data_IF_453027614337
#
_entry.id   IF_453027614337
#
_cell.length_a   1.000
_cell.length_b   1.000
_cell.length_c   1.000
_cell.angle_alpha   90.00
_cell.angle_beta   90.00
_cell.angle_gamma   90.00
#
_symmetry.space_group_name_H-M   'P 1'
#
loop_
_entity.id
_entity.type
_entity.pdbx_description
1 polymer ?
#
# COMPACT_ATOMS: atom_id res chain seq x y z
N UNK A 1 11.23 -4.76 5.27
CA UNK A 1 9.48 -4.49 4.92
C UNK A 1 9.16 -4.56 3.93
N UNK A 2 7.99 -5.43 4.20
CA UNK A 2 7.31 -6.04 2.62
C UNK A 2 6.03 -4.82 2.02
N UNK A 3 5.56 -4.76 1.14
CA UNK A 3 4.80 -4.16 0.20
C UNK A 3 3.30 -4.41 0.80
N UNK A 4 3.12 -5.72 1.91
CA UNK A 4 2.04 -5.74 2.41
C UNK A 4 1.68 -4.90 3.43
N UNK A 5 2.96 -4.56 4.12
CA UNK A 5 2.94 -2.88 5.54
C UNK A 5 2.97 -1.75 5.00
N UNK A 6 3.51 -1.72 3.59
CA UNK A 6 3.14 -0.33 3.39
C UNK A 6 1.69 -0.28 3.00
N UNK A 7 1.20 -0.89 1.85
CA UNK A 7 -0.42 -1.18 1.97
C UNK A 7 -1.46 -0.57 2.78
N UNK A 8 -0.84 -1.52 4.04
CA UNK A 8 -1.83 -1.36 5.43
C UNK A 8 -1.54 0.13 6.09
N UNK A 9 -0.27 0.12 5.91
CA UNK A 9 -0.02 1.35 6.53
C UNK A 9 -1.16 3.22 5.90
N UNK A 10 -1.09 2.95 4.25
CA UNK A 10 -1.88 3.65 3.44
C UNK A 10 -3.33 3.56 3.84
N UNK A 11 -3.77 1.94 4.10
CA UNK A 11 -5.33 1.97 4.54
C UNK A 11 -5.38 2.70 5.96
N UNK A 12 -4.33 2.68 6.73
CA UNK A 12 -4.55 3.01 8.21
C UNK A 12 -4.76 4.58 8.01
N UNK A 13 -4.00 5.31 7.35
CA UNK A 13 -3.72 6.41 7.26
C UNK A 13 -4.95 7.07 6.61
N UNK A 14 -5.58 6.74 5.45
CA UNK A 14 -7.18 7.12 4.82
C UNK A 14 -8.00 6.86 5.60
N UNK A 15 -8.12 6.13 6.50
CA UNK A 15 -8.95 5.56 7.55
C UNK A 15 -9.52 6.49 8.32
N UNK A 16 -7.70 6.77 9.24
CA UNK A 16 -7.44 7.81 10.47
C UNK A 16 -7.89 9.31 9.69
N UNK A 17 -7.77 9.67 8.08
CA UNK A 17 -8.03 11.02 8.30
C UNK A 17 -9.61 10.90 7.59
N UNK A 18 -10.12 10.15 7.03
CA UNK A 18 -11.55 10.28 7.41
C UNK A 18 -12.52 10.48 8.24
N UNK A 19 -11.94 9.54 9.60
CA UNK A 19 -12.75 9.56 10.96
C UNK A 19 -12.18 10.86 11.49
N UNK A 20 -11.26 11.81 11.31
CA UNK A 20 -10.74 13.10 11.70
C UNK A 20 -11.55 14.20 11.25
N UNK A 21 -12.00 13.82 9.77
CA UNK A 21 -13.14 14.72 8.82
C UNK A 21 -14.42 14.57 9.64
N UNK A 22 -14.63 13.25 9.76
CA UNK A 22 -16.02 13.32 10.67
C UNK A 22 -16.16 13.71 12.46
N UNK A 23 -15.03 13.53 13.16
CA UNK A 23 -15.18 14.01 14.13
C UNK A 23 -15.03 15.64 14.76
N UNK A 24 -14.65 15.96 13.40
CA UNK A 24 -13.80 17.66 13.47
C UNK A 24 -13.95 18.06 12.47
N UNK A 25 -14.64 17.94 11.02
CA UNK A 25 -14.50 18.80 9.79
C UNK A 25 -15.71 18.68 9.80
N UNK A 26 -16.98 19.05 10.58
CA UNK A 26 -18.07 18.70 10.54
C UNK A 26 -18.74 20.56 10.73
N UNK A 27 -18.53 21.20 10.00
CA UNK A 27 -19.20 22.43 9.92
C UNK A 27 -20.03 21.97 8.76
N UNK A 28 -21.50 21.81 9.03
CA UNK A 28 -22.86 21.69 8.17
C UNK A 28 -22.81 23.35 7.56
N UNK A 29 -22.90 23.55 6.29
CA UNK A 29 -23.34 24.83 5.83
C UNK A 29 -24.77 24.02 5.59
N UNK A 30 -25.76 24.34 7.00
CA UNK A 30 -26.79 24.08 6.39
C UNK A 30 -27.19 25.74 6.79
N UNK A 31 -28.18 25.92 5.47
CA UNK A 31 -28.77 27.64 5.13
C UNK A 31 -28.83 27.91 6.64
N UNK A 32 -28.55 28.94 7.54
CA UNK A 32 -28.59 29.64 8.59
C UNK A 32 -27.80 29.48 9.83
N UNK A 33 -27.40 30.51 10.23
CA UNK A 33 -25.61 30.68 11.11
C UNK A 33 -25.85 30.10 12.24
N UNK A 34 -25.64 29.18 12.47
CA UNK A 34 -26.04 28.20 13.80
C UNK A 34 -25.10 26.95 13.76
N UNK A 35 -23.99 26.68 14.45
CA UNK A 35 -23.35 25.57 14.35
C UNK A 35 -24.74 24.65 15.41
N UNK A 36 -24.41 23.16 13.76
CA UNK A 36 -25.28 22.06 14.66
C UNK A 36 -24.39 20.98 15.69
N UNK A 37 -24.65 21.02 16.85
CA UNK A 37 -23.48 19.86 17.61
C UNK A 37 -23.51 18.47 16.87
N UNK A 38 -22.37 18.29 16.80
CA UNK A 38 -21.52 16.92 16.34
C UNK A 38 -22.18 15.94 17.08
N UNK A 39 -22.63 16.12 17.96
CA UNK A 39 -22.96 14.95 19.09
C UNK A 39 -24.59 14.11 19.00
N UNK A 40 -25.21 14.31 17.92
CA UNK A 40 -25.94 13.48 17.52
C UNK A 40 -26.78 13.20 16.71
N UNK A 41 -25.30 12.31 15.65
CA UNK A 41 -25.39 11.23 14.76
C UNK A 41 -25.39 9.45 15.43
N UNK A 42 -26.25 8.72 15.83
CA UNK A 42 -26.21 7.99 16.66
C UNK A 42 -25.86 6.89 15.13
N UNK A 43 -24.78 6.15 14.88
CA UNK A 43 -24.45 5.62 13.68
C UNK A 43 -23.38 5.77 12.77
N UNK A 44 -22.22 5.38 13.73
CA UNK A 44 -20.25 6.12 13.74
C UNK A 44 -20.25 5.37 12.26
N UNK A 45 -19.45 5.93 11.53
CA UNK A 45 -18.26 5.46 10.98
C UNK A 45 -18.03 4.35 10.16
N UNK A 46 -18.79 4.76 8.82
CA UNK A 46 -18.25 3.41 7.67
C UNK A 46 -17.03 3.85 7.48
N UNK A 47 -16.15 2.82 7.74
CA UNK A 47 -14.38 2.56 7.68
C UNK A 47 -14.61 2.64 5.85
N UNK A 48 -13.47 2.70 5.55
CA UNK A 48 -13.53 2.81 4.08
C UNK A 48 -12.83 1.05 3.74
N UNK A 49 -13.00 0.32 3.26
CA UNK A 49 -11.69 -1.00 2.60
C UNK A 49 -11.53 -0.76 1.44
N UNK A 50 -10.27 0.10 1.54
CA UNK A 50 -9.48 0.02 0.79
C UNK A 50 -7.91 -1.02 0.98
N UNK A 51 -7.84 -1.50 1.77
CA UNK A 51 -6.82 -2.41 2.06
C UNK A 51 -7.65 -3.73 1.08
N UNK A 52 -6.69 -5.10 0.17
CA UNK A 52 -7.03 -6.13 0.62
C UNK A 52 -5.81 -6.78 0.27
N UNK A 53 -6.16 -7.84 0.94
CA UNK A 53 -4.72 -8.70 0.95
C UNK A 53 -4.25 -9.81 -0.46
N UNK A 54 -3.23 -8.88 -1.20
CA UNK A 54 -2.44 -10.11 -2.11
C UNK A 54 -1.76 -10.98 -1.94
N UNK A 55 -1.56 -11.33 -0.45
CA UNK A 55 -0.39 -12.08 -0.29
C UNK A 55 0.48 -11.40 0.36
N UNK A 56 1.95 -11.95 0.47
CA UNK A 56 2.62 -10.84 1.21
C UNK A 56 3.64 -10.37 -0.05
N UNK A 57 3.44 -10.78 -1.44
CA UNK A 57 3.99 -10.03 -2.89
C UNK A 57 5.19 -10.76 -3.26
N UNK A 58 6.49 -10.29 -2.93
CA UNK A 58 7.66 -10.79 -3.21
C UNK A 58 8.59 -10.21 -2.04
N UNK A 59 8.90 -11.28 -1.84
CA UNK A 59 10.74 -11.20 -1.69
C UNK A 59 12.12 -11.89 -2.00
N UNK A 60 12.57 -10.43 -1.29
CA UNK A 60 13.83 -11.03 -1.96
C UNK A 60 14.80 -10.85 -0.71
N UNK A 61 15.51 -11.93 -0.72
CA UNK A 61 16.38 -12.30 0.42
C UNK A 61 18.02 -12.47 -0.10
N UNK A 62 18.81 -12.26 0.51
CA UNK A 62 20.30 -11.96 0.27
C UNK A 62 21.03 -13.68 0.90
N UNK A 63 21.17 -14.41 0.22
CA UNK A 63 21.92 -15.63 0.68
C UNK A 63 23.68 -15.39 1.08
N UNK A 64 24.22 -13.99 0.46
CA UNK A 64 25.69 -13.77 -0.04
C UNK A 64 25.16 -12.13 -1.00
N UNK A 65 26.67 -11.67 -0.92
CA UNK A 65 27.27 -10.63 -1.68
C UNK A 65 26.65 -11.01 -3.23
N UNK A 66 26.86 -12.24 -3.85
CA UNK A 66 26.84 -12.84 -5.33
C UNK A 66 25.58 -13.96 -5.19
N UNK A 67 25.05 -13.80 -4.16
CA UNK A 67 23.58 -15.41 -4.04
C UNK A 67 22.92 -14.49 -3.39
N UNK A 68 21.49 -14.79 -3.57
CA UNK A 68 20.29 -14.55 -3.28
C UNK A 68 18.88 -15.10 -3.84
N UNK A 69 17.86 -14.89 -3.12
CA UNK A 69 16.73 -15.80 -4.14
C UNK A 69 15.75 -14.60 -3.81
N UNK A 70 14.39 -14.92 -5.21
CA UNK A 70 13.46 -13.79 -5.16
C UNK A 70 12.33 -14.95 -5.01
N UNK A 71 11.16 -14.67 -3.97
CA UNK A 71 10.09 -15.49 -4.15
C UNK A 71 9.02 -14.85 -4.55
N UNK A 72 8.07 -14.94 -5.44
CA UNK A 72 6.97 -14.40 -5.93
C UNK A 72 5.68 -15.08 -5.93
N UNK A 73 4.27 -14.43 -5.92
CA UNK A 73 3.32 -15.08 -5.62
C UNK A 73 2.73 -16.06 -4.04
N UNK A 74 3.56 -15.52 -3.56
CA UNK A 74 2.90 -15.89 -1.95
C UNK A 74 1.83 -15.12 -1.22
N UNK A 75 0.54 -16.29 -1.30
CA UNK A 75 -0.57 -15.52 -1.31
C UNK A 75 -1.03 -16.20 0.46
N UNK A 76 -2.26 -16.20 1.04
CA UNK A 76 -2.77 -16.72 1.93
C UNK A 76 -3.10 -18.30 2.12
N UNK A 77 -2.57 -19.02 0.55
CA UNK A 77 -3.04 -20.11 0.30
C UNK A 77 -1.96 -20.78 0.62
N UNK A 78 -2.00 -22.25 1.46
CA UNK A 78 -0.74 -22.85 1.08
C UNK A 78 0.13 -23.31 0.21
N UNK A 79 1.45 -23.28 -0.06
CA UNK A 79 2.37 -23.47 -1.29
C UNK A 79 2.09 -22.71 -2.68
N UNK A 80 1.42 -21.45 -2.46
CA UNK A 80 1.35 -20.43 -3.46
C UNK A 80 2.76 -19.59 -3.67
N UNK A 81 3.43 -19.62 -3.14
CA UNK A 81 4.63 -18.65 -3.03
C UNK A 81 5.29 -19.49 -3.85
N UNK A 82 6.42 -19.04 -5.37
CA UNK A 82 7.57 -19.72 -6.01
C UNK A 82 8.68 -18.97 -6.40
N UNK A 83 9.92 -19.98 -6.23
CA UNK A 83 11.06 -19.27 -6.31
C UNK A 83 11.17 -19.12 -7.90
N UNK A 84 11.46 -17.53 -8.02
CA UNK A 84 11.48 -16.94 -9.53
C UNK A 84 12.52 -16.33 -9.99
N UNK A 85 13.47 -15.90 -8.80
CA UNK A 85 15.00 -15.86 -9.30
C UNK A 85 15.84 -16.45 -8.33
N UNK A 86 17.05 -17.09 -8.77
CA UNK A 86 18.21 -17.54 -7.43
C UNK A 86 19.32 -17.02 -8.09
N UNK A 87 20.68 -16.81 -7.36
CA UNK A 87 21.81 -16.39 -7.63
C UNK A 87 22.19 -15.04 -7.57
N UNK A 88 23.22 -14.73 -8.50
CA UNK A 88 23.82 -13.29 -8.80
C UNK A 88 22.30 -12.28 -9.11
N UNK A 89 21.58 -12.69 -9.98
CA UNK A 89 20.53 -11.77 -10.53
C UNK A 89 19.25 -11.32 -9.67
N UNK A 90 19.21 -12.65 -8.62
CA UNK A 90 18.39 -12.36 -7.35
C UNK A 90 19.15 -11.40 -6.14
N UNK A 91 20.52 -11.73 -5.73
CA UNK A 91 21.04 -10.55 -5.24
C UNK A 91 21.12 -8.97 -6.35
N UNK A 92 21.31 -9.51 -7.43
CA UNK A 92 21.28 -7.47 -7.94
C UNK A 92 20.15 -7.35 -7.60
N UNK A 93 18.76 -7.87 -8.20
CA UNK A 93 17.50 -7.28 -8.26
C UNK A 93 17.32 -6.63 -6.70
N UNK A 94 17.61 -7.74 -5.73
CA UNK A 94 17.16 -7.06 -4.20
C UNK A 94 18.30 -5.29 -3.61
N UNK A 95 19.68 -5.03 -4.50
CA UNK A 95 20.17 -4.37 -4.14
C UNK A 95 19.67 -3.13 -5.18
N UNK A 96 19.19 -3.05 -6.40
CA UNK A 96 17.86 -2.57 -7.14
C UNK A 96 17.03 -1.67 -6.03
N UNK A 97 16.14 -3.07 -5.92
CA UNK A 97 15.37 -2.35 -4.78
C UNK A 97 15.74 -1.71 -3.54
N UNK A 98 16.49 -2.12 -2.74
CA UNK A 98 17.10 -1.14 -1.75
C UNK A 98 17.57 0.21 -2.08
N UNK A 99 18.57 0.12 -3.01
CA UNK A 99 19.31 1.44 -3.47
C UNK A 99 18.14 2.50 -3.95
N UNK A 100 16.87 1.89 -4.65
CA UNK A 100 16.26 2.78 -5.43
C UNK A 100 15.33 3.18 -4.35
N UNK A 101 14.79 2.33 -3.16
CA UNK A 101 13.34 2.63 -2.06
C UNK A 101 14.08 3.76 -1.71
N UNK A 102 15.54 3.50 -0.66
CA UNK A 102 16.44 4.31 -0.08
C UNK A 102 16.34 5.85 -0.62
N UNK A 103 16.66 6.09 -1.79
CA UNK A 103 16.71 7.16 -3.00
C UNK A 103 14.94 7.96 -3.35
N UNK A 104 14.16 6.75 -3.19
CA UNK A 104 12.93 7.32 -3.14
C UNK A 104 12.00 7.70 -1.55
N UNK A 105 12.68 7.33 -0.57
CA UNK A 105 12.64 7.91 1.03
C UNK A 105 13.57 9.56 1.01
N UNK A 106 14.15 9.45 0.42
CA UNK A 106 15.12 10.81 0.10
C UNK A 106 14.49 11.76 -0.37
N UNK A 107 13.87 11.58 -1.34
CA UNK A 107 13.02 12.28 -2.26
C UNK A 107 13.94 13.27 -2.87
N UNK A 108 15.28 13.07 -3.34
CA UNK A 108 16.38 14.02 -4.04
C UNK A 108 16.11 12.68 -5.43
N UNK A 109 16.08 11.97 -5.60
CA UNK A 109 15.86 11.03 -7.37
C UNK A 109 14.74 11.08 -7.58
N UNK A 110 14.65 11.76 -8.90
CA UNK A 110 13.45 11.74 -9.46
C UNK A 110 12.76 10.61 -10.36
N UNK A 111 14.04 9.71 -10.76
CA UNK A 111 14.15 8.12 -11.47
C UNK A 111 13.61 7.45 -10.43
N UNK A 112 13.99 7.44 -8.97
CA UNK A 112 13.51 6.38 -8.02
C UNK A 112 11.69 6.49 -7.65
N UNK A 113 11.61 8.00 -7.24
CA UNK A 113 10.27 8.48 -7.26
C UNK A 113 9.41 7.91 -8.64
N UNK A 114 9.54 7.96 -9.46
CA UNK A 114 8.85 8.00 -11.17
C UNK A 114 8.67 6.46 -10.84
N UNK A 115 9.75 5.17 -10.22
CA UNK A 115 9.86 4.07 -10.62
C UNK A 115 8.68 3.64 -9.55
N UNK A 116 8.76 4.07 -8.20
CA UNK A 116 8.06 3.60 -7.21
C UNK A 116 6.51 4.00 -7.47
N UNK A 117 6.26 5.26 -8.02
CA UNK A 117 5.31 5.92 -8.28
C UNK A 117 4.43 5.07 -9.33
N UNK A 118 4.71 4.12 -10.27
CA UNK A 118 4.43 3.30 -10.99
C UNK A 118 4.23 1.65 -10.15
N UNK A 119 4.96 1.48 -9.26
CA UNK A 119 4.68 0.36 -8.67
C UNK A 119 3.33 0.40 -7.97
N UNK A 120 3.04 1.30 -6.81
CA UNK A 120 2.05 2.13 -6.46
C UNK A 120 0.66 1.93 -6.86
N UNK A 121 0.87 2.98 -8.12
CA UNK A 121 -0.32 3.55 -8.90
C UNK A 121 -0.21 2.12 -10.04
N UNK A 122 0.26 0.38 -9.75
CA UNK A 122 0.14 -0.19 -10.48
C UNK A 122 -1.45 -0.27 -10.81
N UNK A 123 -2.30 -0.53 -11.99
CA UNK A 123 -3.73 -0.64 -12.00
C UNK A 123 -4.40 -1.28 -11.87
N UNK A 124 -3.84 -2.27 -11.75
CA UNK A 124 -4.64 -3.97 -12.23
C UNK A 124 -4.22 -4.79 -10.89
N UNK A 125 -5.28 -4.97 -9.93
CA UNK A 125 -4.77 -6.49 -9.49
C UNK A 125 -5.44 -7.18 -9.64
N UNK A 126 -3.95 -8.21 -9.96
CA UNK A 126 -4.35 -9.26 -10.33
C UNK A 126 -4.64 -10.50 -9.53
N UNK A 127 -4.20 -10.46 -8.28
CA UNK A 127 -3.99 -11.47 -6.92
C UNK A 127 -4.80 -11.14 -5.63
N UNK A 128 -4.81 -9.89 -5.97
CA UNK A 128 -6.03 -9.71 -4.27
C UNK A 128 -7.60 -9.86 -4.42
N UNK A 129 -7.69 -10.21 -3.26
CA UNK A 129 -8.94 -10.25 -3.11
C UNK A 129 -10.02 -8.82 -3.35
N UNK A 130 -9.28 -8.08 -4.21
CA UNK A 130 -10.08 -6.46 -4.46
C UNK A 130 -10.51 -6.69 -5.55
N UNK A 131 -11.25 -5.52 -5.99
CA UNK A 131 -11.65 -5.32 -7.40
C UNK A 131 -10.21 -5.16 -8.28
N UNK A 132 -10.52 -5.43 -9.97
CA UNK A 132 -9.62 -5.77 -10.62
C UNK A 132 -9.05 -4.52 -11.21
N UNK A 133 -10.13 -3.47 -11.42
CA UNK A 133 -8.96 -2.14 -11.45
C UNK A 133 -9.73 -1.23 -10.34
N UNK A 134 -8.22 -0.58 -10.36
CA UNK A 134 -8.78 0.28 -8.85
C UNK A 134 -8.58 1.66 -9.76
N UNK A 135 -10.17 1.49 -10.34
CA UNK A 135 -10.84 2.77 -11.04
C UNK A 135 -11.93 3.05 -9.50
N UNK A 136 -12.41 4.17 -9.05
CA UNK A 136 -13.23 4.68 -8.76
C UNK A 136 -13.64 3.70 -6.89
N UNK A 137 -13.04 4.84 -6.28
CA UNK A 137 -13.67 5.05 -5.14
C UNK A 137 -12.96 6.11 -4.76
N UNK A 138 -13.88 7.34 -5.06
CA UNK A 138 -13.59 8.95 -4.45
C UNK A 138 -13.79 9.11 -3.02
#
# INVERSE_FOLDING_TARGET
>A
TGYSAEQQAVHAARNIKALDHQRYGGTLRLIGCLPAPTALVPGMTKLRSTWYPWGSGIFAISLGPEDGCVVMGLSGSKDSGRLWSQGLVAAAQKELIETTKIAQCRGDHYLSRFIWFTIHHWPVNLWGRGPTFSCLAA
#
